data_IF_427662454779
#
_entry.id   IF_427662454779
#
_cell.length_a   1.000
_cell.length_b   1.000
_cell.length_c   1.000
_cell.angle_alpha   90.00
_cell.angle_beta   90.00
_cell.angle_gamma   90.00
#
_symmetry.space_group_name_H-M   'P 1'
#
loop_
_entity.id
_entity.type
_entity.pdbx_description
1 polymer ?
#
# COMPACT_ATOMS: atom_id res chain seq x y z
N UNK A 1 9.93 3.97 -7.14
CA UNK A 1 8.85 3.46 -8.15
C UNK A 1 7.91 3.23 -7.34
N UNK A 2 6.20 3.73 -8.23
CA UNK A 2 4.79 3.65 -7.83
C UNK A 2 4.42 2.69 -8.47
N UNK A 3 3.26 1.71 -7.77
CA UNK A 3 2.46 0.75 -8.48
C UNK A 3 0.73 1.12 -8.02
N UNK A 4 0.05 1.64 -9.19
CA UNK A 4 -1.19 1.47 -9.07
C UNK A 4 -1.80 -0.33 -8.52
N UNK A 5 -3.11 -0.04 -8.11
CA UNK A 5 -3.85 -1.09 -7.86
C UNK A 5 -5.25 -0.42 -7.15
N UNK A 6 -6.10 -1.19 -7.87
CA UNK A 6 -7.22 -1.37 -7.26
C UNK A 6 -7.57 -2.02 -6.02
N UNK A 7 -8.62 -1.32 -5.14
CA UNK A 7 -9.17 -2.09 -4.25
C UNK A 7 -10.80 -1.86 -3.66
N UNK A 8 -11.46 -3.27 -3.30
CA UNK A 8 -13.01 -2.77 -3.48
C UNK A 8 -13.05 -2.93 -1.97
N UNK A 9 -13.56 -1.96 -1.43
CA UNK A 9 -13.97 -2.31 0.30
C UNK A 9 -15.68 -2.44 0.53
N UNK A 10 -15.45 -3.43 1.42
CA UNK A 10 -17.23 -3.65 1.60
C UNK A 10 -17.66 -2.71 2.37
N UNK A 11 -18.69 -2.59 2.95
CA UNK A 11 -19.64 -1.57 3.62
C UNK A 11 -19.54 -1.80 4.94
N UNK A 12 -19.05 -0.83 5.24
CA UNK A 12 -18.44 -0.22 6.76
C UNK A 12 -16.87 0.01 6.41
N UNK A 13 -16.08 -0.26 5.32
CA UNK A 13 -14.88 0.40 5.22
C UNK A 13 -14.10 -1.09 5.38
N UNK A 14 -14.12 -2.30 5.48
CA UNK A 14 -13.54 -3.62 5.90
C UNK A 14 -12.43 -3.88 4.38
N UNK A 15 -11.61 -4.25 4.86
CA UNK A 15 -10.76 -4.48 3.46
C UNK A 15 -11.19 -6.28 3.11
N UNK A 16 -10.94 -6.57 1.86
CA UNK A 16 -10.97 -7.62 1.12
C UNK A 16 -10.51 -8.86 1.93
N UNK A 17 -11.09 -10.07 2.44
CA UNK A 17 -10.14 -10.95 3.06
C UNK A 17 -8.90 -11.51 1.95
N UNK A 18 -8.18 -11.96 3.13
CA UNK A 18 -7.08 -12.72 2.26
C UNK A 18 -5.67 -11.52 1.66
N UNK A 19 -6.25 -10.76 1.88
CA UNK A 19 -5.16 -9.34 1.60
C UNK A 19 -3.86 -9.11 2.65
N UNK A 20 -3.07 -9.29 2.63
CA UNK A 20 -2.22 -8.84 3.86
C UNK A 20 -1.94 -7.48 4.46
N UNK A 21 -3.27 -6.96 4.40
CA UNK A 21 -3.27 -5.52 4.32
C UNK A 21 -4.22 -5.44 5.25
N UNK A 22 -4.15 -4.79 6.62
CA UNK A 22 -4.79 -4.40 7.51
C UNK A 22 -5.30 -2.82 7.19
N UNK A 23 -6.37 -2.86 7.22
CA UNK A 23 -6.62 -1.48 7.24
C UNK A 23 -8.34 -0.80 8.04
N UNK A 24 -7.92 0.19 8.54
CA UNK A 24 -8.64 1.21 9.55
C UNK A 24 -8.94 2.39 8.86
N UNK A 25 -10.32 2.90 8.78
CA UNK A 25 -10.80 4.07 8.38
C UNK A 25 -11.44 4.80 10.08
N UNK A 26 -10.73 5.97 10.06
CA UNK A 26 -11.08 7.08 11.64
C UNK A 26 -10.98 8.54 10.85
N UNK A 27 -12.43 8.93 11.18
CA UNK A 27 -11.95 10.52 11.19
C UNK A 27 -11.80 11.17 9.64
N UNK A 28 -11.79 10.57 8.71
CA UNK A 28 -11.50 10.76 7.23
C UNK A 28 -9.89 10.93 6.91
N UNK A 29 -9.26 9.72 8.00
CA UNK A 29 -8.02 8.99 7.64
C UNK A 29 -8.26 7.49 7.41
N UNK A 30 -7.63 7.40 6.61
CA UNK A 30 -7.34 5.91 6.00
C UNK A 30 -5.82 5.25 6.69
N UNK A 31 -5.68 4.38 7.74
CA UNK A 31 -4.73 3.52 7.91
C UNK A 31 -4.54 2.38 7.89
N UNK A 32 -3.28 1.82 7.62
CA UNK A 32 -3.15 0.30 7.58
C UNK A 32 -1.39 0.29 7.43
N UNK A 33 -1.63 -1.37 7.40
CA UNK A 33 -0.21 -1.78 7.79
C UNK A 33 -0.20 -3.11 6.54
N UNK A 34 0.36 -2.70 5.62
CA UNK A 34 1.00 -3.68 4.77
C UNK A 34 1.46 -4.78 5.43
N UNK A 35 1.56 -6.12 5.13
CA UNK A 35 2.26 -6.89 6.08
C UNK A 35 3.20 -8.28 4.80
N UNK A 36 4.11 -8.32 4.32
CA UNK A 36 4.58 -9.16 3.51
C UNK A 36 5.78 -9.90 3.89
N UNK A 37 5.46 -11.36 3.26
CA UNK A 37 6.91 -11.70 3.53
C UNK A 37 7.99 -11.39 2.96
N UNK A 38 9.10 -11.05 3.20
CA UNK A 38 10.30 -10.51 2.11
C UNK A 38 11.49 -11.79 2.34
N UNK A 39 11.92 -12.66 1.31
CA UNK A 39 12.79 -13.41 0.89
C UNK A 39 14.00 -13.22 1.64
N UNK A 40 14.46 -11.90 1.61
CA UNK A 40 15.81 -11.16 2.34
C UNK A 40 15.64 -10.86 3.89
N UNK A 41 14.71 -10.47 4.44
CA UNK A 41 14.29 -9.61 5.66
C UNK A 41 13.11 -10.45 6.22
N UNK A 42 12.57 -11.48 6.22
CA UNK A 42 11.47 -12.00 6.79
C UNK A 42 10.36 -11.08 6.71
N UNK A 43 9.34 -11.54 7.69
CA UNK A 43 8.19 -10.64 7.64
C UNK A 43 8.64 -8.75 7.47
N UNK A 44 8.13 -8.03 6.96
CA UNK A 44 8.07 -6.93 6.86
C UNK A 44 7.02 -5.60 7.00
N UNK A 45 6.73 -5.56 7.71
CA UNK A 45 5.17 -5.12 8.07
C UNK A 45 5.74 -3.14 7.83
N UNK A 46 4.96 -2.80 6.89
CA UNK A 46 4.74 -1.39 6.17
C UNK A 46 3.57 -0.78 6.13
N UNK A 47 3.63 0.56 7.55
CA UNK A 47 2.61 1.22 7.66
C UNK A 47 2.24 2.24 6.35
N UNK A 48 1.63 3.00 6.19
CA UNK A 48 1.04 4.01 5.75
C UNK A 48 -0.22 5.02 6.43
N UNK A 49 -0.38 6.24 6.19
CA UNK A 49 -1.75 6.74 6.56
C UNK A 49 -2.07 7.38 5.56
N UNK A 50 -2.88 8.32 4.96
CA UNK A 50 -3.47 8.75 3.94
C UNK A 50 -4.82 9.80 4.53
N UNK A 51 -4.99 10.72 4.46
CA UNK A 51 -5.89 11.25 4.53
C UNK A 51 -7.07 11.53 3.47
N UNK A 52 -8.84 11.73 3.36
CA UNK A 52 -9.11 11.48 2.45
C UNK A 52 -10.00 13.33 2.22
N UNK A 53 -9.53 13.78 1.33
CA UNK A 53 -9.54 15.35 0.73
C UNK A 53 -11.20 15.01 -0.47
N UNK A 54 -12.44 15.60 -0.20
CA UNK A 54 -13.08 14.73 -1.00
C UNK A 54 -13.32 13.56 -1.50
N UNK A 55 -12.44 13.03 -2.58
CA UNK A 55 -13.06 12.09 -3.72
C UNK A 55 -11.01 11.44 -3.49
N UNK A 56 -10.15 12.26 -2.95
CA UNK A 56 -8.46 12.07 -3.39
C UNK A 56 -8.22 11.60 -1.93
N UNK A 57 -7.48 10.68 -2.30
CA UNK A 57 -6.11 10.07 -0.82
C UNK A 57 -4.97 10.97 -0.61
N UNK A 58 -4.77 11.61 -0.22
CA UNK A 58 -3.48 12.32 -0.09
C UNK A 58 -2.53 11.79 1.28
N UNK A 59 -1.57 11.09 1.02
CA UNK A 59 -0.59 10.65 1.67
C UNK A 59 -0.05 11.44 2.92
N UNK A 60 -0.27 10.69 4.17
CA UNK A 60 0.42 11.35 5.70
C UNK A 60 1.74 11.22 5.52
N UNK A 61 3.02 11.47 5.61
CA UNK A 61 3.91 11.46 5.70
C UNK A 61 4.39 10.76 7.34
N UNK A 62 4.86 9.49 6.69
CA UNK A 62 5.78 8.88 8.24
C UNK A 62 6.98 8.37 8.41
N UNK A 63 7.95 8.44 9.27
CA UNK A 63 9.16 7.63 9.04
C UNK A 63 9.42 6.87 8.44
N UNK A 64 10.41 6.83 7.65
CA UNK A 64 10.89 5.21 7.13
C UNK A 64 11.43 4.07 7.93
N UNK A 65 11.30 2.92 7.82
CA UNK A 65 10.35 2.45 6.15
C UNK A 65 8.98 2.33 6.54
N UNK A 66 8.35 3.24 5.44
CA UNK A 66 6.70 3.34 5.43
C UNK A 66 6.20 3.29 3.71
N UNK A 67 5.40 3.31 3.70
CA UNK A 67 3.91 3.69 2.76
C UNK A 67 3.77 4.54 2.15
N UNK A 68 4.05 5.24 1.21
CA UNK A 68 3.14 6.31 0.79
C UNK A 68 1.82 6.05 -0.22
N UNK A 69 0.88 6.05 0.61
CA UNK A 69 -0.50 5.47 -0.34
C UNK A 69 -1.49 6.82 -0.54
N UNK A 70 -1.15 6.59 -1.76
CA UNK A 70 -2.36 7.91 -2.68
C UNK A 70 -3.32 7.62 -3.56
N UNK A 71 -4.27 8.36 -3.51
CA UNK A 71 -4.66 7.76 -4.68
C UNK A 71 -6.66 8.70 -4.75
N UNK A 72 -7.15 7.74 -5.50
CA UNK A 72 -8.85 8.44 -5.55
C UNK A 72 -9.76 6.95 -4.94
N UNK A 73 -11.01 7.91 -4.69
CA UNK A 73 -12.03 7.35 -4.00
C UNK A 73 -13.06 7.02 -5.00
N UNK A 74 -13.71 5.88 -5.42
CA UNK A 74 -15.05 5.91 -5.93
C UNK A 74 -16.14 5.34 -5.61
N UNK A 75 -17.29 6.14 -5.12
CA UNK A 75 -18.19 5.53 -4.30
C UNK A 75 -18.70 4.80 -5.62
N UNK A 76 -19.22 3.26 -4.79
CA UNK A 76 -19.88 2.04 -5.88
C UNK A 76 -21.38 1.86 -4.95
N UNK A 77 -22.00 0.82 -5.47
CA UNK A 77 -23.64 0.53 -4.97
C UNK A 77 -23.36 -0.03 -3.91
N UNK A 78 -22.31 -0.71 -3.47
CA UNK A 78 -22.08 -1.59 -2.71
C UNK A 78 -20.86 -1.61 -1.74
N UNK A 79 -20.60 -0.30 -1.61
CA UNK A 79 -19.03 0.25 -0.87
C UNK A 79 -17.97 1.02 -1.58
N UNK A 80 -16.96 1.28 -1.70
CA UNK A 80 -15.96 2.32 -1.86
C UNK A 80 -14.93 1.48 -2.93
N UNK A 81 -14.59 2.08 -3.62
CA UNK A 81 -13.53 1.15 -5.10
C UNK A 81 -12.42 2.79 -4.60
N UNK A 82 -11.29 1.94 -4.30
CA UNK A 82 -9.86 2.88 -4.14
C UNK A 82 -9.20 2.29 -5.34
N UNK A 83 -8.92 3.48 -6.08
CA UNK A 83 -7.57 3.24 -7.03
C UNK A 83 -6.54 3.59 -6.12
N UNK A 84 -6.01 2.64 -5.60
CA UNK A 84 -4.52 3.44 -4.89
C UNK A 84 -3.14 3.51 -5.25
N UNK A 85 -2.34 4.35 -5.36
CA UNK A 85 -1.06 4.58 -5.90
C UNK A 85 0.04 4.68 -4.52
N UNK A 86 1.00 3.29 -4.73
CA UNK A 86 1.56 2.71 -3.57
C UNK A 86 3.38 3.27 -4.00
N UNK A 87 3.60 3.41 -2.94
CA UNK A 87 5.40 3.65 -3.28
C UNK A 87 5.90 3.57 -1.56
N UNK A 88 7.27 3.35 -2.06
CA UNK A 88 7.93 2.49 -0.79
C UNK A 88 9.00 3.51 -0.55
N UNK A 89 8.64 4.54 0.77
CA UNK A 89 9.73 5.18 1.61
C UNK A 89 10.97 4.62 2.27
N UNK A 90 12.35 4.63 1.76
CA UNK A 90 13.44 3.96 2.39
C UNK A 90 14.08 5.65 3.23
N UNK A 91 14.55 4.45 4.10
CA UNK A 91 16.08 5.78 4.41
C UNK A 91 16.65 6.13 3.56
N UNK A 92 17.54 7.23 3.67
CA UNK A 92 18.53 8.02 2.69
C UNK A 92 19.74 6.73 3.04
N UNK A 93 19.76 6.53 1.34
CA UNK A 93 21.19 5.74 1.64
C UNK A 93 22.68 6.50 1.54
N UNK A 94 23.56 6.17 2.66
CA UNK A 94 24.68 7.29 2.99
C UNK A 94 25.71 6.55 2.02
N UNK A 95 25.59 5.51 1.58
CA UNK A 95 26.97 4.65 1.11
C UNK A 95 26.19 3.89 -0.45
N UNK A 96 27.32 4.30 -1.75
CA UNK A 96 27.22 3.05 -2.51
C UNK A 96 26.21 1.87 -2.21
N UNK A 97 26.62 1.08 -1.26
CA UNK A 97 26.09 0.10 -0.85
C UNK A 97 24.68 0.06 -0.45
N UNK A 98 24.25 0.95 0.12
CA UNK A 98 22.97 0.92 0.82
C UNK A 98 22.00 1.32 -0.29
N UNK A 99 22.35 2.43 -1.22
CA UNK A 99 21.60 2.77 -1.96
C UNK A 99 21.29 1.57 -3.10
N UNK A 100 22.21 0.89 -3.57
CA UNK A 100 21.70 -0.37 -4.17
C UNK A 100 20.93 -1.43 -2.96
N UNK A 101 21.24 -1.30 -2.22
CA UNK A 101 20.54 -2.39 -1.45
C UNK A 101 19.18 -2.03 -1.05
N UNK A 102 18.82 -0.75 -0.83
CA UNK A 102 17.25 0.07 -0.96
C UNK A 102 16.73 -0.44 -2.57
N UNK A 103 17.38 -0.62 -3.60
CA UNK A 103 17.11 -0.37 -4.96
C UNK A 103 16.44 -1.69 -5.06
N UNK A 104 17.28 -2.70 -4.63
CA UNK A 104 16.95 -4.45 -4.75
C UNK A 104 15.35 -4.10 -3.92
N UNK A 105 15.79 -4.17 -3.00
CA UNK A 105 14.82 -4.08 -1.68
C UNK A 105 13.09 -3.26 -2.20
N UNK A 106 13.25 -2.45 -2.90
CA UNK A 106 12.37 -1.97 -4.05
C UNK A 106 11.68 -3.12 -5.14
N UNK A 107 12.77 -3.36 -5.79
CA UNK A 107 12.34 -4.28 -6.52
C UNK A 107 11.51 -5.31 -6.27
N UNK A 108 12.09 -5.77 -5.22
CA UNK A 108 11.73 -7.35 -4.84
C UNK A 108 10.29 -6.96 -3.82
N UNK A 109 10.18 -5.87 -3.61
CA UNK A 109 8.96 -5.71 -2.68
C UNK A 109 7.68 -5.13 -3.86
N UNK A 110 7.89 -4.68 -4.78
CA UNK A 110 7.11 -4.34 -5.50
C UNK A 110 6.66 -5.96 -6.87
N UNK A 111 7.81 -6.56 -6.99
CA UNK A 111 7.20 -7.87 -7.33
C UNK A 111 6.15 -8.73 -6.54
N UNK A 112 7.28 -8.79 -5.32
CA UNK A 112 5.94 -9.91 -4.62
C UNK A 112 4.53 -8.99 -4.60
N UNK A 113 4.49 -7.63 -4.11
CA UNK A 113 3.06 -6.56 -4.22
C UNK A 113 2.52 -7.12 -5.62
N UNK A 114 2.82 -6.91 -6.80
CA UNK A 114 2.09 -7.30 -7.79
C UNK A 114 1.65 -9.05 -8.12
N UNK A 115 2.44 -10.06 -7.55
CA UNK A 115 2.36 -10.95 -7.70
C UNK A 115 1.43 -11.65 -6.70
N UNK A 116 1.43 -10.81 -5.01
CA UNK A 116 0.07 -11.13 -4.36
C UNK A 116 -1.20 -10.95 -5.16
N UNK A 117 -1.38 -9.67 -5.24
CA UNK A 117 -2.33 -8.54 -6.03
C UNK A 117 -2.82 -9.79 -7.49
N UNK A 118 -2.14 -10.14 -8.16
CA UNK A 118 -2.14 -10.86 -9.36
C UNK A 118 -2.74 -12.10 -9.11
N UNK A 119 -2.53 -12.89 -7.65
CA UNK A 119 -3.05 -14.04 -7.54
C UNK A 119 -4.57 -13.82 -7.09
N UNK A 120 -4.98 -12.85 -6.30
CA UNK A 120 -6.32 -12.39 -6.02
C UNK A 120 -6.93 -11.67 -7.10
N UNK A 121 -6.35 -11.59 -8.20
CA UNK A 121 -6.90 -11.22 -9.44
C UNK A 121 -8.63 -11.96 -10.01
N UNK A 122 -9.48 -12.02 -8.67
CA UNK A 122 -10.81 -12.34 -9.32
C UNK A 122 -11.12 -10.64 -8.89
N UNK A 123 -10.32 -9.68 -8.93
CA UNK A 123 -11.12 -7.89 -8.82
C UNK A 123 -9.69 -7.36 -9.27
N UNK A 124 -10.28 -6.83 -11.16
CA UNK A 124 -9.91 -6.60 -12.41
C UNK A 124 -9.10 -5.35 -12.70
N UNK A 125 -7.85 -4.93 -13.32
CA UNK A 125 -6.84 -3.87 -13.93
C UNK A 125 -8.16 -2.82 -14.03
#
# INVERSE_FOLDING_TARGET
>A
MRTGFQLLLGPGGAAPEGLPLELSWDEGVLKGILRQENPVLGEIQLAFQSRLEGLRLSPLPLPPPSLTVGGEVQPQREGLLLKLEVALALPEGRSWGERAFFRLLQAVFFHALEKTLSQQRGLGV
#
